data_IF_061188885284
#
_entry.id   IF_061188885284
#
_cell.length_a   1.000
_cell.length_b   1.000
_cell.length_c   1.000
_cell.angle_alpha   90.00
_cell.angle_beta   90.00
_cell.angle_gamma   90.00
#
_symmetry.space_group_name_H-M   'P 1'
#
loop_
_entity.id
_entity.type
_entity.pdbx_description
1 polymer ?
#
# COMPACT_ATOMS: atom_id res chain seq x y z
N UNK A 1 24.61 28.80 -15.88
CA UNK A 1 24.82 28.39 -14.15
C UNK A 1 23.62 27.25 -13.63
N UNK A 2 22.40 27.72 -14.35
CA UNK A 2 21.43 26.98 -13.84
C UNK A 2 20.63 25.55 -14.70
N UNK A 3 21.49 25.94 -16.02
CA UNK A 3 21.48 24.68 -17.10
C UNK A 3 22.26 23.47 -16.76
N UNK A 4 23.37 24.19 -16.03
CA UNK A 4 24.72 22.96 -15.93
C UNK A 4 24.20 22.32 -14.54
N UNK A 5 23.70 22.90 -13.53
CA UNK A 5 23.26 22.33 -12.09
C UNK A 5 21.79 21.36 -12.37
N UNK A 6 20.92 21.88 -13.51
CA UNK A 6 19.70 20.25 -13.98
C UNK A 6 20.79 19.28 -14.73
N UNK A 7 21.67 19.65 -15.44
CA UNK A 7 22.44 18.35 -16.40
C UNK A 7 23.12 17.64 -15.09
N UNK A 8 24.06 18.39 -14.33
CA UNK A 8 24.60 17.48 -13.43
C UNK A 8 23.61 16.67 -12.26
N UNK A 9 22.72 17.36 -12.21
CA UNK A 9 21.21 16.58 -11.06
C UNK A 9 21.27 15.22 -12.07
N UNK A 10 21.18 15.09 -13.41
CA UNK A 10 20.38 14.03 -14.30
C UNK A 10 21.56 13.36 -14.48
N UNK A 11 22.63 13.53 -14.21
CA UNK A 11 24.34 12.50 -13.94
C UNK A 11 24.26 11.58 -12.85
N UNK A 12 23.55 12.16 -11.86
CA UNK A 12 24.30 11.45 -10.64
C UNK A 12 22.92 10.97 -9.64
N UNK A 13 21.43 10.98 -10.16
CA UNK A 13 20.40 10.89 -9.51
C UNK A 13 19.91 9.65 -10.25
N UNK A 14 19.73 8.24 -9.11
CA UNK A 14 19.44 6.87 -9.84
C UNK A 14 18.22 7.21 -10.16
N UNK A 15 17.44 7.16 -11.26
CA UNK A 15 16.53 7.12 -12.25
C UNK A 15 15.35 6.71 -11.05
N UNK A 16 14.39 7.32 -10.43
CA UNK A 16 13.03 7.55 -10.20
C UNK A 16 12.04 7.78 -10.91
N UNK A 17 11.21 6.82 -11.62
CA UNK A 17 10.57 7.34 -12.81
C UNK A 17 8.84 7.72 -12.37
N UNK A 18 8.21 6.74 -11.47
CA UNK A 18 7.18 6.91 -10.78
C UNK A 18 6.83 7.38 -9.44
N UNK A 19 6.98 7.28 -8.26
CA UNK A 19 7.25 7.55 -7.49
C UNK A 19 7.57 9.10 -7.24
N UNK A 20 6.62 9.63 -6.39
CA UNK A 20 6.80 11.30 -6.21
C UNK A 20 7.23 12.23 -4.90
N UNK A 21 7.60 10.85 -4.10
CA UNK A 21 7.41 11.20 -3.13
C UNK A 21 8.76 11.05 -2.11
N UNK A 22 9.92 10.08 -2.86
CA UNK A 22 11.23 10.25 -2.35
C UNK A 22 12.11 10.31 -3.76
N UNK A 23 13.42 10.66 -3.39
CA UNK A 23 14.53 10.46 -4.58
C UNK A 23 16.13 9.96 -3.57
N UNK A 24 16.65 9.03 -4.77
CA UNK A 24 17.83 8.71 -4.33
C UNK A 24 19.22 9.36 -5.09
N UNK A 25 19.43 9.65 -4.91
CA UNK A 25 21.28 10.35 -4.84
C UNK A 25 22.57 9.42 -4.16
N UNK A 26 23.77 9.50 -5.27
CA UNK A 26 24.35 8.37 -5.28
C UNK A 26 24.71 7.95 -3.58
N UNK A 27 25.00 8.96 -2.63
CA UNK A 27 25.52 8.73 -1.24
C UNK A 27 24.40 9.31 -0.50
N UNK A 28 22.97 10.25 -1.08
CA UNK A 28 21.97 10.03 0.38
C UNK A 28 20.90 9.96 -0.33
N UNK A 29 19.61 9.78 0.54
CA UNK A 29 18.23 9.63 0.15
C UNK A 29 17.45 10.79 0.76
N UNK A 30 16.61 10.97 -0.34
CA UNK A 30 15.72 11.98 0.13
C UNK A 30 14.05 10.71 0.21
N UNK A 31 13.63 11.53 1.64
CA UNK A 31 12.59 11.29 1.93
C UNK A 31 11.19 11.60 1.83
N UNK A 32 9.72 11.39 2.08
CA UNK A 32 8.40 11.78 1.60
C UNK A 32 8.68 13.71 1.89
N UNK A 33 9.34 13.67 2.83
CA UNK A 33 9.09 15.42 3.91
C UNK A 33 10.62 16.24 2.59
N UNK A 34 11.26 15.79 1.95
CA UNK A 34 12.20 16.20 1.21
C UNK A 34 13.29 16.56 2.23
N UNK A 35 13.90 15.83 3.08
CA UNK A 35 14.52 15.72 3.79
C UNK A 35 15.81 14.32 3.45
N UNK A 36 17.19 15.32 3.33
CA UNK A 36 18.33 14.36 3.15
C UNK A 36 18.76 13.32 3.96
N UNK A 37 18.80 12.23 3.96
CA UNK A 37 19.04 11.15 5.06
C UNK A 37 20.18 10.73 5.00
N UNK A 38 20.94 10.70 5.90
CA UNK A 38 22.61 10.28 6.01
C UNK A 38 22.46 9.23 6.95
N UNK A 39 22.98 7.84 6.50
CA UNK A 39 23.27 6.83 7.32
C UNK A 39 24.25 5.54 7.08
N UNK A 40 24.61 5.05 7.88
CA UNK A 40 25.68 4.16 8.16
C UNK A 40 25.17 2.83 7.18
N UNK A 41 25.40 2.08 6.45
CA UNK A 41 25.41 1.17 6.04
C UNK A 41 25.78 -0.07 6.48
N UNK A 42 25.66 -1.06 6.94
CA UNK A 42 23.82 -1.53 6.85
C UNK A 42 23.31 -1.30 8.25
N UNK A 43 22.31 -1.25 8.30
CA UNK A 43 21.63 -0.77 9.12
C UNK A 43 21.14 -2.26 10.17
N UNK A 44 21.49 -1.90 11.15
CA UNK A 44 21.18 -3.43 12.18
C UNK A 44 20.27 -3.60 13.10
N UNK A 45 20.08 -2.01 13.77
CA UNK A 45 18.35 -2.32 14.16
C UNK A 45 17.50 -1.14 13.88
N UNK A 46 16.31 -1.50 13.36
CA UNK A 46 15.71 -0.55 12.87
C UNK A 46 13.97 -0.70 13.65
N UNK A 47 13.23 0.36 13.56
CA UNK A 47 11.93 0.27 13.88
C UNK A 47 10.99 0.30 12.41
N UNK A 48 9.97 0.25 12.53
CA UNK A 48 9.36 0.13 11.37
C UNK A 48 7.62 0.57 11.72
N UNK A 49 7.21 1.62 11.08
CA UNK A 49 5.92 1.88 11.36
C UNK A 49 4.91 1.68 9.97
N UNK A 50 5.88 1.40 8.85
CA UNK A 50 5.21 0.84 7.54
C UNK A 50 5.24 -0.79 7.31
N UNK A 51 4.28 -1.07 6.54
CA UNK A 51 4.18 -2.63 6.55
C UNK A 51 5.70 -2.96 4.58
N UNK A 52 5.22 -1.69 4.28
CA UNK A 52 6.35 -1.83 2.73
C UNK A 52 7.59 -1.88 3.12
N UNK A 53 8.02 -1.53 4.35
CA UNK A 53 9.51 -2.40 4.27
C UNK A 53 9.35 -3.25 4.31
N UNK A 54 8.45 -4.43 5.25
CA UNK A 54 8.86 -5.54 5.70
C UNK A 54 8.33 -6.62 4.14
N UNK A 55 7.29 -6.07 3.46
CA UNK A 55 6.97 -6.64 2.43
C UNK A 55 8.17 -6.41 1.37
N UNK A 56 8.81 -4.96 1.65
CA UNK A 56 10.28 -5.02 0.69
C UNK A 56 11.11 -6.42 0.72
N UNK A 57 11.15 -6.49 2.19
CA UNK A 57 12.55 -7.03 2.57
C UNK A 57 11.90 -8.89 2.21
N UNK A 58 11.26 -9.03 2.22
CA UNK A 58 10.33 -10.37 1.39
C UNK A 58 10.30 -10.54 0.43
N UNK A 59 10.21 -9.81 -0.39
CA UNK A 59 9.75 -9.65 -1.91
C UNK A 59 10.89 -9.85 -2.82
N UNK A 60 12.16 -9.00 -1.98
CA UNK A 60 13.25 -8.77 -2.83
C UNK A 60 14.17 -10.03 -1.60
N UNK A 61 13.91 -10.63 -1.14
CA UNK A 61 14.64 -11.90 0.12
C UNK A 61 15.93 -11.37 0.90
N UNK A 62 15.69 -9.67 0.88
CA UNK A 62 16.42 -9.51 1.76
C UNK A 62 16.82 -10.07 3.15
N UNK A 63 17.32 -10.89 3.78
CA UNK A 63 17.54 -11.62 5.06
C UNK A 63 18.45 -10.56 5.99
N UNK A 64 19.14 -9.99 5.62
CA UNK A 64 20.09 -8.65 6.61
C UNK A 64 18.78 -7.58 7.06
N UNK A 65 17.81 -7.32 5.73
CA UNK A 65 16.82 -6.48 6.60
C UNK A 65 15.88 -6.72 7.48
N UNK A 66 15.04 -8.19 7.00
CA UNK A 66 14.27 -8.58 8.26
C UNK A 66 15.09 -8.99 9.26
N UNK A 67 16.00 -9.33 9.67
CA UNK A 67 17.29 -9.70 10.85
C UNK A 67 17.27 -8.04 11.35
N UNK A 68 17.36 -7.17 10.91
CA UNK A 68 17.29 -5.84 11.35
C UNK A 68 16.23 -4.92 12.47
N UNK A 69 15.26 -5.34 12.07
CA UNK A 69 13.69 -5.03 12.84
C UNK A 69 13.79 -5.55 14.11
N UNK A 70 13.63 -4.70 14.95
CA UNK A 70 13.77 -4.95 16.34
C UNK A 70 12.38 -4.44 17.15
N UNK A 71 11.93 -2.89 16.69
CA UNK A 71 10.40 -2.31 16.64
C UNK A 71 9.53 -2.50 15.73
N UNK A 72 8.46 -2.74 16.17
CA UNK A 72 7.21 -2.30 14.82
C UNK A 72 6.24 -1.91 15.75
N UNK A 73 5.76 -0.65 15.20
CA UNK A 73 4.23 0.11 15.90
C UNK A 73 3.05 -0.98 15.40
N UNK A 74 2.29 -0.91 15.87
CA UNK A 74 0.43 -1.61 15.84
C UNK A 74 1.25 -3.55 15.41
N UNK A 75 2.58 -3.97 16.30
CA UNK A 75 3.42 -4.84 16.63
C UNK A 75 2.15 -6.37 15.85
N UNK A 76 0.94 -6.32 16.71
CA UNK A 76 0.25 -7.36 17.15
C UNK A 76 -1.24 -7.78 15.74
N UNK A 77 -0.86 -6.20 15.09
CA UNK A 77 -1.65 -6.46 13.96
C UNK A 77 -0.81 -6.59 12.64
N UNK A 78 0.47 -5.51 12.76
CA UNK A 78 1.16 -5.41 11.40
C UNK A 78 2.13 -7.30 11.46
N UNK A 79 2.59 -7.93 12.41
CA UNK A 79 3.03 -9.19 12.04
C UNK A 79 2.64 -10.18 12.11
N UNK A 80 1.24 -10.38 12.15
CA UNK A 80 0.25 -11.43 12.49
C UNK A 80 0.25 -11.82 10.91
N UNK A 81 0.59 -11.24 9.81
CA UNK A 81 0.62 -11.10 8.61
C UNK A 81 1.81 -12.25 8.28
N UNK A 82 2.73 -12.13 8.76
CA UNK A 82 4.37 -12.81 8.51
C UNK A 82 5.08 -13.38 9.76
N UNK A 83 4.24 -14.83 9.48
CA UNK A 83 4.49 -15.94 10.46
C UNK A 83 6.75 -15.77 11.49
N UNK A 84 7.10 -15.77 10.43
CA UNK A 84 8.52 -15.95 11.00
C UNK A 84 8.92 -14.56 12.15
N UNK A 85 8.11 -13.69 11.79
CA UNK A 85 8.27 -12.29 12.04
C UNK A 85 7.70 -11.94 13.79
N UNK A 86 6.10 -12.86 13.70
CA UNK A 86 5.12 -12.44 14.46
C UNK A 86 5.66 -13.79 16.11
N UNK A 87 6.38 -15.27 15.51
CA UNK A 87 7.01 -15.69 16.26
C UNK A 87 7.65 -15.26 16.90
N UNK A 88 9.05 -14.44 16.30
CA UNK A 88 10.05 -13.53 17.07
C UNK A 88 9.40 -12.71 17.75
N UNK A 89 8.68 -11.61 17.41
CA UNK A 89 7.54 -11.04 18.51
C UNK A 89 7.12 -11.76 19.74
N UNK A 90 6.47 -13.42 19.61
CA UNK A 90 6.28 -13.51 20.61
C UNK A 90 7.11 -13.60 21.89
N UNK A 91 8.19 -14.14 21.12
CA UNK A 91 9.74 -14.37 21.62
C UNK A 91 10.34 -13.38 22.54
N UNK A 92 9.25 -11.92 22.46
CA UNK A 92 10.29 -10.67 22.78
C UNK A 92 11.56 -10.55 21.95
N UNK A 93 12.08 -10.67 20.76
CA UNK A 93 12.73 -10.45 19.80
C UNK A 93 12.74 -9.35 19.43
N UNK A 94 11.37 -9.16 19.07
CA UNK A 94 10.84 -7.83 18.23
C UNK A 94 10.14 -6.63 18.98
N UNK A 95 9.82 -6.00 19.36
CA UNK A 95 9.26 -5.47 20.29
C UNK A 95 8.17 -4.53 19.61
N UNK A 96 6.70 -4.29 20.71
CA UNK A 96 5.89 -3.27 19.84
C UNK A 96 6.00 -1.76 20.63
N UNK A 97 6.72 -0.79 20.07
CA UNK A 97 6.86 0.38 20.05
C UNK A 97 5.72 1.28 20.10
N UNK A 98 4.54 0.39 20.02
CA UNK A 98 2.87 1.52 20.52
C UNK A 98 2.27 1.46 18.98
N UNK A 99 1.24 2.59 19.54
CA UNK A 99 -0.18 2.37 18.67
C UNK A 99 -0.30 3.75 18.79
N UNK A 100 -1.61 3.92 17.68
CA UNK A 100 -2.13 5.59 17.63
C UNK A 100 -1.88 6.20 19.31
N UNK A 101 -1.27 7.23 19.45
CA UNK A 101 -1.53 8.30 20.67
C UNK A 101 -0.91 7.83 22.10
N UNK A 102 -0.07 6.41 21.70
CA UNK A 102 0.11 5.20 22.84
C UNK A 102 1.69 5.14 22.50
N UNK A 103 2.68 5.90 22.48
CA UNK A 103 4.01 5.67 21.59
C UNK A 103 5.09 5.16 23.01
N UNK A 104 5.80 4.08 22.91
CA UNK A 104 6.79 3.30 24.29
C UNK A 104 8.40 4.00 24.12
N UNK A 105 7.90 5.35 24.54
CA UNK A 105 9.24 5.91 24.09
C UNK A 105 10.70 5.43 24.53
N UNK A 106 10.27 4.40 26.00
CA UNK A 106 11.70 4.14 26.83
C UNK A 106 12.03 2.71 25.64
N UNK A 107 11.09 2.26 25.40
CA UNK A 107 11.26 0.89 24.21
C UNK A 107 11.90 1.24 23.04
N UNK A 108 11.94 2.32 22.57
CA UNK A 108 12.47 3.46 21.45
C UNK A 108 14.44 3.35 21.98
N UNK A 109 14.17 4.01 22.92
CA UNK A 109 15.56 4.27 23.51
C UNK A 109 16.37 2.67 23.66
N UNK A 110 15.44 1.72 24.08
CA UNK A 110 16.78 0.49 24.76
C UNK A 110 16.51 -0.16 23.49
N UNK A 111 15.69 -0.05 22.57
CA UNK A 111 16.65 -0.71 21.17
C UNK A 111 17.65 0.48 20.58
N UNK A 112 17.74 1.17 20.71
CA UNK A 112 18.73 1.92 19.73
C UNK A 112 19.18 2.29 18.33
N UNK A 113 17.82 2.64 17.98
CA UNK A 113 18.02 2.00 16.74
C UNK A 113 19.15 2.76 15.65
N UNK A 114 19.34 2.15 14.62
CA UNK A 114 20.17 3.02 13.62
C UNK A 114 18.79 4.08 12.58
N UNK A 115 17.99 3.44 12.75
CA UNK A 115 16.67 4.28 11.72
C UNK A 115 15.72 3.88 12.14
N UNK A 116 14.24 4.61 12.29
CA UNK A 116 13.20 4.07 12.35
C UNK A 116 12.67 4.75 11.09
N UNK A 117 11.78 3.87 10.23
CA UNK A 117 11.05 4.10 9.33
C UNK A 117 9.37 4.26 9.14
N UNK A 118 9.05 5.53 9.31
CA UNK A 118 8.49 6.22 9.71
C UNK A 118 7.05 6.83 8.67
N UNK A 119 6.18 6.13 8.50
CA UNK A 119 4.98 6.57 7.68
C UNK A 119 4.77 8.28 7.81
N UNK A 120 4.40 9.17 7.22
CA UNK A 120 4.18 10.36 7.10
C UNK A 120 2.58 10.57 7.11
N UNK A 121 2.15 10.14 8.55
CA UNK A 121 1.15 10.78 8.81
C UNK A 121 1.20 11.93 10.32
N UNK A 122 -0.01 12.69 10.31
CA UNK A 122 0.33 13.48 11.03
C UNK A 122 0.47 13.55 12.58
N UNK A 123 0.08 12.21 12.66
CA UNK A 123 -0.16 11.31 14.25
C UNK A 123 1.58 11.57 14.65
N UNK A 124 2.22 10.89 14.06
CA UNK A 124 3.59 11.03 14.14
C UNK A 124 4.40 12.34 14.30
N UNK A 125 3.35 13.22 14.36
CA UNK A 125 4.34 14.79 14.67
C UNK A 125 4.96 14.93 15.73
N UNK A 126 4.53 14.23 17.03
CA UNK A 126 4.91 14.73 18.27
C UNK A 126 6.09 13.27 18.03
N UNK A 127 6.22 12.62 17.85
CA UNK A 127 7.39 11.29 17.64
C UNK A 127 8.29 11.95 17.06
N UNK A 128 8.09 12.73 15.47
CA UNK A 128 8.85 13.20 15.11
C UNK A 128 9.91 13.75 15.86
N UNK A 129 8.91 15.52 16.19
CA UNK A 129 10.05 16.08 17.12
C UNK A 129 10.16 15.59 18.33
N UNK A 130 10.07 14.91 19.28
CA UNK A 130 10.77 13.99 19.82
C UNK A 130 12.07 13.64 19.59
N UNK A 131 11.95 12.32 18.42
CA UNK A 131 13.37 12.00 17.75
C UNK A 131 14.65 13.01 17.30
N UNK A 132 14.02 14.50 16.78
CA UNK A 132 14.66 15.34 16.71
C UNK A 132 15.49 15.84 17.78
N UNK A 133 14.52 15.93 18.65
CA UNK A 133 15.72 16.45 20.17
C UNK A 133 16.46 15.33 20.86
N UNK A 134 16.38 14.20 20.80
CA UNK A 134 16.97 12.78 21.31
C UNK A 134 18.29 12.88 19.72
N UNK A 135 18.47 13.26 18.77
CA UNK A 135 18.88 12.70 17.88
C UNK A 135 18.86 11.12 17.58
N UNK A 136 17.61 11.16 17.65
CA UNK A 136 17.16 9.35 17.36
C UNK A 136 16.98 9.25 15.80
N UNK A 137 17.81 8.67 14.92
CA UNK A 137 17.77 8.49 13.11
C UNK A 137 16.42 8.19 13.04
N UNK A 138 15.69 8.86 11.77
CA UNK A 138 14.44 8.46 11.50
C UNK A 138 14.24 8.81 10.11
N UNK A 139 13.13 8.11 9.21
CA UNK A 139 13.09 8.79 7.66
C UNK A 139 11.75 8.69 7.80
N UNK A 140 10.87 9.61 6.86
CA UNK A 140 9.37 9.34 6.63
C UNK A 140 9.19 8.91 5.10
N UNK A 141 8.06 8.00 5.44
CA UNK A 141 8.24 7.50 4.05
C UNK A 141 6.60 7.68 3.73
N UNK A 142 6.02 7.73 2.40
CA UNK A 142 4.82 8.37 1.82
C UNK A 142 4.26 7.16 0.63
N UNK A 143 4.82 5.98 0.98
CA UNK A 143 4.44 5.10 -0.46
C UNK A 143 2.83 5.31 -0.40
N UNK A 144 1.78 5.38 0.61
CA UNK A 144 0.25 5.22 0.61
C UNK A 144 0.18 6.50 -0.27
N UNK A 145 0.49 7.75 -0.24
CA UNK A 145 0.83 8.68 -1.07
C UNK A 145 0.85 9.06 -2.75
N UNK A 146 1.62 7.64 -3.24
CA UNK A 146 1.45 7.68 -4.26
C UNK A 146 0.20 7.89 -5.30
N UNK A 147 0.12 8.74 -6.25
CA UNK A 147 -1.01 8.60 -6.93
C UNK A 147 -1.18 7.55 -8.13
N UNK A 148 -0.30 6.57 -8.29
CA UNK A 148 -0.24 5.27 -9.23
C UNK A 148 0.90 4.23 -8.64
N UNK A 149 -0.33 2.66 -8.95
CA UNK A 149 0.65 1.66 -8.51
C UNK A 149 1.82 1.42 -9.00
N UNK A 150 2.55 1.92 -9.94
CA UNK A 150 3.61 1.96 -9.89
C UNK A 150 4.58 2.75 -9.28
N UNK A 151 4.11 4.07 -8.67
CA UNK A 151 4.55 5.01 -7.94
C UNK A 151 5.00 4.28 -6.40
N UNK A 152 3.43 3.81 -5.77
CA UNK A 152 3.48 3.00 -4.73
C UNK A 152 4.78 1.70 -4.58
N UNK A 153 4.96 1.13 -5.75
CA UNK A 153 5.57 -0.62 -5.70
C UNK A 153 7.36 0.11 -6.16
N UNK A 154 7.30 1.52 -6.41
CA UNK A 154 9.03 1.82 -6.61
C UNK A 154 9.41 2.36 -5.29
N UNK A 155 9.05 2.12 -4.63
CA UNK A 155 9.50 2.18 -2.78
C UNK A 155 10.02 1.14 -2.67
N UNK A 156 9.96 0.13 -3.08
CA UNK A 156 11.08 -1.32 -2.79
C UNK A 156 12.29 -0.65 -3.23
N UNK A 157 12.91 -0.18 -3.92
CA UNK A 157 14.43 0.91 -4.26
C UNK A 157 14.58 1.58 -3.25
N UNK A 158 13.67 2.47 -2.45
CA UNK A 158 14.19 3.47 -1.38
C UNK A 158 14.33 2.24 -0.47
N UNK A 159 13.89 1.24 0.67
CA UNK A 159 13.94 0.96 1.18
C UNK A 159 15.48 0.09 0.82
N UNK A 160 15.37 -0.62 0.02
CA UNK A 160 16.72 -1.72 -0.54
C UNK A 160 17.82 -0.85 -0.79
N UNK A 161 18.05 0.56 -0.59
CA UNK A 161 19.02 1.43 -0.61
C UNK A 161 19.21 1.50 0.52
N UNK A 162 18.89 1.24 1.83
CA UNK A 162 19.71 1.45 3.09
C UNK A 162 20.42 -0.02 3.10
N UNK A 163 20.37 -1.15 2.30
CA UNK A 163 21.22 -2.16 2.61
C UNK A 163 21.60 -2.84 1.13
N UNK A 164 22.46 -1.79 0.37
CA UNK A 164 22.92 -1.51 -1.16
C UNK A 164 22.39 -2.82 -2.31
N UNK A 165 21.12 -2.97 -1.64
CA UNK A 165 20.04 -3.92 -2.77
C UNK A 165 19.43 -3.08 -4.12
N UNK A 166 19.53 -1.46 -4.10
CA UNK A 166 18.91 -1.02 -5.28
C UNK A 166 19.29 -1.72 -6.37
N UNK A 167 19.95 -2.13 -7.04
CA UNK A 167 20.07 -2.89 -8.57
C UNK A 167 19.04 -4.25 -7.77
N UNK A 168 19.04 -4.90 -7.16
CA UNK A 168 18.29 -5.60 -7.00
C UNK A 168 16.62 -5.54 -6.74
N UNK A 169 16.34 -4.22 -6.48
CA UNK A 169 14.88 -3.78 -6.48
C UNK A 169 14.72 -3.16 -7.99
N UNK A 170 16.00 -2.96 -8.30
CA UNK A 170 15.58 -2.08 -9.63
C UNK A 170 15.09 -3.50 -10.50
N UNK A 171 15.36 -4.42 -10.72
CA UNK A 171 15.73 -5.52 -11.41
C UNK A 171 14.25 -6.24 -11.42
N UNK A 172 13.70 -6.48 -10.18
CA UNK A 172 12.01 -6.50 -9.69
C UNK A 172 11.15 -5.88 -9.98
N UNK A 173 11.43 -4.38 -10.05
CA UNK A 173 10.51 -3.17 -10.32
C UNK A 173 10.52 -2.84 -11.82
N UNK A 174 11.36 -3.28 -12.59
CA UNK A 174 11.39 -3.61 -14.04
C UNK A 174 10.63 -4.89 -14.35
N UNK A 175 10.58 -5.74 -13.70
CA UNK A 175 9.51 -6.90 -14.41
C UNK A 175 8.31 -6.51 -13.65
N UNK A 176 7.76 -5.67 -12.43
CA UNK A 176 6.35 -5.15 -12.75
C UNK A 176 5.87 -4.38 -13.56
N UNK A 177 6.89 -3.55 -13.94
CA UNK A 177 6.69 -2.77 -15.01
C UNK A 177 6.63 -3.33 -16.18
N UNK A 178 6.99 -4.53 -16.80
CA UNK A 178 6.73 -5.25 -18.04
C UNK A 178 5.09 -6.04 -17.69
N UNK A 179 4.98 -6.77 -16.19
CA UNK A 179 4.02 -7.57 -16.40
C UNK A 179 2.82 -6.60 -16.01
N UNK A 180 2.56 -5.85 -15.82
CA UNK A 180 1.63 -4.28 -15.86
C UNK A 180 1.49 -4.12 -17.32
N UNK A 181 2.44 -4.01 -18.23
CA UNK A 181 2.58 -3.82 -19.40
C UNK A 181 1.73 -4.94 -19.92
N UNK A 182 1.81 -6.18 -20.01
CA UNK A 182 1.18 -7.44 -20.66
C UNK A 182 -0.08 -6.96 -20.37
N UNK A 183 -0.59 -6.88 -18.58
CA UNK A 183 -2.04 -6.79 -18.27
C UNK A 183 -2.59 -5.75 -19.11
N UNK A 184 -2.73 -4.46 -19.68
CA UNK A 184 -2.85 -3.63 -20.22
C UNK A 184 -2.84 -3.45 -21.30
N UNK A 185 -1.58 -4.29 -22.05
CA UNK A 185 -2.03 -5.08 -23.33
C UNK A 185 -3.01 -5.66 -23.83
N UNK A 186 -3.27 -6.53 -23.01
CA UNK A 186 -4.01 -7.26 -23.06
C UNK A 186 -5.60 -7.04 -22.96
N UNK A 187 -5.82 -6.03 -22.41
CA UNK A 187 -6.94 -5.75 -21.78
C UNK A 187 -7.14 -4.52 -23.10
N UNK A 188 -6.09 -3.48 -23.97
CA UNK A 188 -6.38 -2.54 -24.84
C UNK A 188 -6.70 -3.44 -26.28
N UNK A 189 -6.27 -4.89 -26.57
CA UNK A 189 -6.34 -5.60 -27.86
C UNK A 189 -8.07 -6.10 -27.74
N UNK A 190 -8.85 -5.48 -26.56
CA UNK A 190 -10.42 -5.91 -26.30
C UNK A 190 -11.29 -4.95 -26.89
N UNK A 191 -12.07 -4.57 -28.20
CA UNK A 191 -13.30 -3.79 -28.01
C UNK A 191 -14.16 -4.03 -26.34
N UNK A 192 -13.16 -2.57 -25.71
CA UNK A 192 -14.23 -2.28 -24.42
C UNK A 192 -15.48 -0.93 -24.77
N UNK A 193 -16.50 -1.59 -24.85
CA UNK A 193 -17.54 -0.20 -25.30
C UNK A 193 -18.50 0.54 -24.12
N UNK A 194 -18.29 -0.68 -23.12
CA UNK A 194 -18.67 -0.39 -21.49
C UNK A 194 -17.89 -0.46 -20.69
N UNK A 195 -17.74 0.73 -19.73
CA UNK A 195 -16.76 1.25 -18.73
C UNK A 195 -17.78 1.09 -17.58
N UNK A 196 -17.12 0.07 -16.60
CA UNK A 196 -18.34 -0.88 -15.34
C UNK A 196 -18.48 0.78 -14.08
N UNK A 197 -19.35 0.84 -13.91
CA UNK A 197 -18.92 1.94 -12.14
C UNK A 197 -18.47 1.08 -11.49
N UNK A 198 -17.53 1.04 -10.65
CA UNK A 198 -16.80 0.40 -9.64
C UNK A 198 -16.36 1.35 -8.45
N UNK A 199 -17.42 0.64 -7.12
CA UNK A 199 -17.21 1.27 -5.73
C UNK A 199 -16.64 0.55 -4.81
N UNK A 200 -15.24 0.95 -4.80
CA UNK A 200 -14.21 1.02 -3.37
C UNK A 200 -14.27 1.72 -2.47
N UNK A 201 -14.25 0.97 -1.28
CA UNK A 201 -14.79 1.62 -0.21
C UNK A 201 -14.35 0.30 0.47
N UNK A 202 -14.33 0.92 2.04
CA UNK A 202 -14.25 0.29 3.79
C UNK A 202 -15.67 0.83 4.47
N UNK A 203 -15.34 -0.16 5.78
CA UNK A 203 -15.99 0.67 7.20
C UNK A 203 -14.96 0.19 8.02
N UNK A 204 -15.31 1.70 8.83
CA UNK A 204 -14.58 1.43 10.14
C UNK A 204 -15.81 1.90 11.22
N UNK A 205 -15.95 1.27 12.38
CA UNK A 205 -16.55 1.71 13.04
C UNK A 205 -18.01 1.68 12.71
N UNK A 206 -18.60 0.72 11.83
CA UNK A 206 -20.03 1.35 10.84
C UNK A 206 -19.99 2.45 10.09
N UNK A 207 -18.70 3.15 10.29
CA UNK A 207 -18.92 4.22 8.87
C UNK A 207 -18.61 3.93 7.91
N UNK A 208 -18.81 4.10 6.74
CA UNK A 208 -18.35 4.36 5.04
C UNK A 208 -16.78 5.23 4.88
N UNK A 209 -16.19 4.72 4.90
CA UNK A 209 -14.94 5.28 4.22
C UNK A 209 -15.24 5.06 2.38
N UNK A 210 -14.14 5.88 1.71
CA UNK A 210 -13.86 6.18 0.14
C UNK A 210 -12.53 6.82 0.10
N UNK A 211 -12.10 6.10 -1.05
CA UNK A 211 -10.65 6.55 -1.40
C UNK A 211 -10.87 7.76 -2.55
N UNK A 212 -10.08 8.85 -2.17
CA UNK A 212 -9.70 10.34 -3.00
C UNK A 212 -9.42 9.55 -4.41
N UNK A 213 -10.10 10.68 -5.35
CA UNK A 213 -9.92 10.07 -7.00
C UNK A 213 -8.40 9.61 -7.34
N UNK A 214 -7.54 10.54 -6.39
CA UNK A 214 -5.99 10.45 -7.29
C UNK A 214 -5.34 8.95 -6.29
N UNK A 215 -6.07 8.70 -5.45
CA UNK A 215 -5.05 7.33 -4.70
C UNK A 215 -5.16 6.23 -5.95
N UNK A 216 -4.10 5.26 -5.44
CA UNK A 216 -3.61 4.67 -6.58
C UNK A 216 -4.79 3.48 -7.00
N UNK A 217 -5.41 3.05 -6.52
CA UNK A 217 -6.78 2.11 -6.71
C UNK A 217 -7.48 2.58 -7.31
N UNK A 218 -8.52 3.85 -7.03
CA UNK A 218 -8.80 4.79 -8.32
C UNK A 218 -8.13 5.01 -9.98
N UNK A 219 -6.93 5.36 -9.42
CA UNK A 219 -6.14 5.55 -10.33
C UNK A 219 -6.06 4.03 -11.37
N UNK A 220 -5.84 3.46 -10.80
CA UNK A 220 -5.88 2.04 -11.49
C UNK A 220 -6.85 1.12 -12.08
N UNK A 221 -8.17 1.80 -11.41
CA UNK A 221 -9.72 1.59 -11.88
C UNK A 221 -9.68 1.74 -13.31
N UNK A 222 -9.67 3.04 -13.68
CA UNK A 222 -9.54 4.13 -14.63
C UNK A 222 -8.33 3.42 -15.69
N UNK A 223 -7.30 3.15 -15.35
CA UNK A 223 -6.22 2.45 -16.41
C UNK A 223 -6.76 1.30 -16.78
N UNK A 224 -7.23 0.41 -16.20
CA UNK A 224 -8.30 -1.06 -16.69
C UNK A 224 -9.52 -0.37 -16.86
N UNK A 225 -9.98 0.63 -17.79
CA UNK A 225 -11.13 1.09 -18.08
C UNK A 225 -12.54 0.91 -17.28
N UNK A 226 -12.42 0.91 -15.83
CA UNK A 226 -13.57 0.75 -15.11
C UNK A 226 -13.51 2.54 -15.24
N UNK A 227 -15.13 3.00 -14.40
CA UNK A 227 -15.44 4.42 -13.59
C UNK A 227 -15.33 4.27 -12.27
N UNK A 228 -14.72 4.91 -11.77
CA UNK A 228 -14.75 5.01 -9.85
C UNK A 228 -16.26 5.91 -9.90
N UNK A 229 -16.71 5.24 -8.68
CA UNK A 229 -17.80 5.85 -8.53
C UNK A 229 -17.78 7.07 -7.56
N UNK A 230 -16.57 7.27 -6.58
CA UNK A 230 -16.42 8.88 -6.35
C UNK A 230 -15.42 9.82 -6.59
N UNK A 231 -15.55 9.69 -8.05
CA UNK A 231 -14.52 10.37 -9.22
C UNK A 231 -14.65 12.05 -8.46
N UNK A 232 -15.43 12.39 -7.75
CA UNK A 232 -15.67 13.91 -7.04
C UNK A 232 -15.10 14.33 -6.04
N UNK A 233 -14.38 13.14 -5.68
CA UNK A 233 -13.89 13.00 -4.31
C UNK A 233 -12.35 13.51 -4.46
N UNK A 234 -11.68 14.51 -3.72
CA UNK A 234 -10.30 14.94 -4.00
C UNK A 234 -9.17 14.17 -3.32
N UNK A 235 -8.09 14.19 -3.65
CA UNK A 235 -7.08 13.83 -3.03
C UNK A 235 -6.10 12.39 -3.05
N UNK A 236 -5.48 12.06 -2.19
CA UNK A 236 -5.09 10.54 -2.25
C UNK A 236 -5.55 9.88 -1.14
N UNK A 237 -5.85 10.45 -0.05
CA UNK A 237 -6.45 10.06 1.30
C UNK A 237 -7.65 9.42 1.29
N UNK A 238 -8.26 8.31 2.35
CA UNK A 238 -9.55 7.83 2.44
C UNK A 238 -10.36 9.04 2.84
N UNK A 239 -11.73 8.96 2.82
CA UNK A 239 -12.65 10.18 2.98
C UNK A 239 -13.89 9.60 4.04
N UNK A 240 -14.04 9.65 5.46
CA UNK A 240 -15.07 9.58 5.45
C UNK A 240 -16.44 9.89 4.95
N UNK A 241 -17.66 9.16 4.55
CA UNK A 241 -19.01 9.75 4.23
C UNK A 241 -20.34 9.22 4.67
N UNK A 242 -21.21 9.80 4.71
CA UNK A 242 -22.60 9.58 5.30
C UNK A 242 -23.30 8.78 4.88
N UNK A 243 -23.97 7.72 5.77
CA UNK A 243 -24.31 6.49 5.06
C UNK A 243 -25.22 6.46 4.54
N UNK A 244 -26.31 7.32 4.42
CA UNK A 244 -27.25 7.69 3.37
C UNK A 244 -26.21 7.66 2.27
N UNK A 245 -25.76 8.87 2.19
CA UNK A 245 -25.01 9.16 0.44
C UNK A 245 -24.53 8.13 0.51
N UNK A 246 -23.17 7.33 1.00
CA UNK A 246 -23.01 6.46 0.21
C UNK A 246 -24.00 5.18 -0.44
N UNK A 247 -24.91 4.97 0.40
CA UNK A 247 -25.63 3.53 0.07
C UNK A 247 -26.63 4.48 -1.18
N UNK A 248 -27.32 5.55 -1.14
CA UNK A 248 -27.76 6.12 -2.44
C UNK A 248 -27.10 6.00 -4.06
N UNK A 249 -25.61 5.86 -3.78
CA UNK A 249 -24.98 6.39 -4.90
C UNK A 249 -24.31 4.65 -5.62
N UNK A 250 -23.69 3.95 -3.85
CA UNK A 250 -22.93 2.87 -4.26
C UNK A 250 -23.96 1.60 -4.97
N UNK A 251 -25.71 1.76 -4.55
CA UNK A 251 -26.59 0.90 -5.31
C UNK A 251 -26.90 0.63 -6.01
N UNK A 252 -25.86 1.38 -7.04
CA UNK A 252 -26.30 1.67 -9.03
C UNK A 252 -24.59 1.25 -9.27
N UNK A 253 -23.82 1.04 -8.26
CA UNK A 253 -22.36 0.20 -9.03
C UNK A 253 -22.43 -0.43 -9.48
N UNK A 254 -22.03 -1.14 -10.71
CA UNK A 254 -21.86 -2.46 -11.55
C UNK A 254 -20.88 -3.21 -10.29
N UNK A 255 -20.11 -2.85 -9.83
CA UNK A 255 -18.91 -3.33 -9.12
C UNK A 255 -19.09 -3.01 -7.74
N UNK A 256 -19.09 -3.77 -7.04
CA UNK A 256 -18.64 -3.46 -5.49
C UNK A 256 -17.39 -4.24 -5.05
N UNK A 257 -16.60 -3.38 -4.50
CA UNK A 257 -14.45 -3.81 -3.99
C UNK A 257 -15.21 -3.46 -2.21
N UNK A 258 -15.48 -4.06 -1.20
CA UNK A 258 -15.11 -3.89 0.14
C UNK A 258 -13.59 -4.38 0.63
N UNK A 259 -13.22 -2.92 0.77
CA UNK A 259 -11.73 -3.49 1.39
C UNK A 259 -11.91 -3.77 3.18
N UNK A 260 -11.38 -5.28 3.09
CA UNK A 260 -11.61 -5.38 5.01
C UNK A 260 -10.69 -4.86 5.44
N UNK A 261 -9.44 -4.00 4.97
CA UNK A 261 -8.23 -4.18 6.04
C UNK A 261 -7.25 -5.07 6.33
N UNK A 262 -7.04 -6.08 5.75
CA UNK A 262 -7.20 -7.34 6.37
C UNK A 262 -7.66 -7.90 7.36
N UNK A 263 -8.68 -7.63 7.71
CA UNK A 263 -9.39 -8.50 8.69
C UNK A 263 -10.05 -9.87 7.83
N UNK A 264 -10.43 -11.11 9.07
CA UNK A 264 -10.88 -12.16 8.18
C UNK A 264 -12.49 -11.42 8.47
N UNK A 265 -13.23 -11.15 7.24
CA UNK A 265 -14.84 -11.16 7.62
C UNK A 265 -15.66 -12.12 7.38
N UNK A 266 -16.22 -12.89 7.89
CA UNK A 266 -17.76 -13.42 8.01
C UNK A 266 -18.74 -13.31 7.47
N UNK A 267 -18.99 -13.35 5.64
CA UNK A 267 -19.99 -13.00 5.01
C UNK A 267 -20.96 -13.08 5.55
N UNK A 268 -21.82 -14.10 6.54
CA UNK A 268 -23.11 -13.93 7.16
C UNK A 268 -23.30 -13.29 7.57
N UNK A 269 -22.43 -12.96 8.70
CA UNK A 269 -21.73 -11.82 9.50
C UNK A 269 -22.52 -10.63 9.34
N UNK A 270 -21.15 -10.28 8.09
CA UNK A 270 -21.21 -8.81 6.72
C UNK A 270 -22.93 -8.74 6.74
N UNK A 271 -23.33 -9.28 5.46
CA UNK A 271 -24.48 -9.65 5.11
C UNK A 271 -25.87 -8.83 6.04
N UNK A 272 -25.67 -9.59 7.40
CA UNK A 272 -26.63 -9.59 8.56
C UNK A 272 -26.63 -8.26 9.11
N UNK A 273 -25.51 -7.45 9.50
CA UNK A 273 -24.98 -6.41 9.85
C UNK A 273 -24.85 -5.02 8.64
N UNK A 274 -25.65 -5.20 7.69
CA UNK A 274 -25.40 -4.51 6.63
C UNK A 274 -26.41 -5.16 5.47
N UNK A 275 -28.01 -5.22 5.88
CA UNK A 275 -28.60 -6.22 5.06
C UNK A 275 -29.39 -4.87 3.55
N UNK A 276 -28.32 -3.90 3.57
CA UNK A 276 -28.95 -2.78 2.28
C UNK A 276 -28.12 -2.99 1.71
N UNK A 277 -26.97 -3.89 1.80
CA UNK A 277 -26.17 -4.60 0.74
C UNK A 277 -26.68 -5.39 -0.33
N UNK A 278 -27.81 -6.08 0.40
CA UNK A 278 -28.85 -7.34 -0.60
C UNK A 278 -29.28 -6.73 -1.42
N UNK A 279 -29.42 -5.04 -1.42
CA UNK A 279 -30.17 -4.49 -2.35
C UNK A 279 -29.44 -3.61 -3.51
N UNK A 280 -28.34 -3.65 -3.83
CA UNK A 280 -26.85 -3.11 -4.56
C UNK A 280 -27.21 -4.13 -6.05
N UNK A 281 -27.19 -3.26 -6.57
CA UNK A 281 -26.89 -3.97 -8.21
C UNK A 281 -25.95 -4.88 -8.31
N UNK A 282 -24.54 -4.32 -7.52
CA UNK A 282 -23.54 -5.17 -8.04
C UNK A 282 -24.03 -6.62 -7.12
N UNK A 283 -24.42 -6.64 -5.81
CA UNK A 283 -24.71 -8.06 -5.22
C UNK A 283 -25.62 -8.67 -6.24
N UNK A 284 -26.79 -8.16 -6.49
CA UNK A 284 -28.00 -8.79 -7.43
C UNK A 284 -27.33 -9.40 -8.52
N UNK A 285 -26.32 -8.65 -8.91
CA UNK A 285 -25.55 -9.79 -10.17
C UNK A 285 -24.22 -10.19 -10.11
N UNK A 286 -24.32 -10.60 -8.70
CA UNK A 286 -22.81 -11.28 -8.24
C UNK A 286 -21.80 -10.92 -8.90
N UNK A 287 -21.38 -9.36 -8.01
CA UNK A 287 -20.46 -8.45 -8.92
C UNK A 287 -19.92 -7.78 -7.20
N UNK A 288 -20.56 -8.34 -6.37
CA UNK A 288 -20.15 -8.28 -4.67
C UNK A 288 -18.41 -8.34 -4.32
N UNK A 289 -17.47 -7.97 -4.13
CA UNK A 289 -16.44 -8.77 -3.54
C UNK A 289 -16.11 -7.67 -2.28
N UNK A 290 -15.11 -8.87 -1.64
CA UNK A 290 -14.36 -8.09 -0.17
C UNK A 290 -12.67 -8.74 -0.38
N UNK A 291 -12.26 -7.85 -0.10
CA UNK A 291 -10.53 -8.34 -0.17
C UNK A 291 -10.20 -9.68 0.98
N UNK A 292 -9.32 -10.19 0.67
CA UNK A 292 -9.04 -11.09 1.87
C UNK A 292 -8.29 -10.40 2.87
N UNK A 293 -8.03 -11.43 3.77
CA UNK A 293 -6.79 -11.03 5.23
C UNK A 293 -5.64 -10.86 4.77
N UNK A 294 -5.42 -11.02 3.64
CA UNK A 294 -3.68 -11.16 3.20
C UNK A 294 -3.56 -10.44 1.87
N UNK A 295 -4.43 -9.72 1.12
CA UNK A 295 -4.69 -8.70 0.49
C UNK A 295 -3.92 -7.54 0.31
N UNK A 296 -3.36 -7.20 1.64
CA UNK A 296 -2.71 -6.01 1.89
C UNK A 296 -1.24 -6.52 1.62
N UNK A 297 -0.83 -7.21 2.07
CA UNK A 297 0.45 -7.92 2.02
C UNK A 297 0.77 -8.54 0.66
N UNK A 298 -0.15 -8.90 -0.21
CA UNK A 298 0.13 -10.06 -1.76
C UNK A 298 -0.25 -8.81 -2.70
N UNK A 299 -0.94 -7.55 -1.64
CA UNK A 299 -0.84 -6.23 -2.65
C UNK A 299 0.54 -5.75 -3.15
N UNK A 300 1.60 -6.06 -1.93
CA UNK A 300 2.80 -5.40 -2.50
C UNK A 300 3.85 -6.97 -2.93
N UNK A 301 3.83 -7.88 -2.72
CA UNK A 301 4.38 -9.55 -2.58
C UNK A 301 4.04 -10.07 -3.98
N UNK A 302 2.84 -9.60 -4.44
CA UNK A 302 2.20 -10.23 -5.63
C UNK A 302 1.23 -9.15 -6.41
N UNK A 303 2.21 -8.15 -6.62
CA UNK A 303 1.02 -6.86 -6.85
C UNK A 303 0.56 -6.96 -8.75
N UNK A 304 1.16 -7.67 -8.93
CA UNK A 304 0.95 -7.88 -10.77
C UNK A 304 0.02 -9.24 -10.94
N UNK A 305 -0.01 -10.10 -9.82
CA UNK A 305 -1.43 -11.21 -9.56
C UNK A 305 -2.72 -10.05 -8.69
N UNK A 306 -2.37 -9.56 -8.02
CA UNK A 306 -3.14 -8.88 -7.76
C UNK A 306 -3.85 -7.42 -8.90
N UNK A 307 -3.18 -6.65 -9.13
CA UNK A 307 -3.34 -6.29 -10.50
C UNK A 307 -4.66 -6.31 -11.25
N UNK A 308 -3.89 -7.85 -12.00
CA UNK A 308 -4.93 -9.10 -12.83
C UNK A 308 -5.81 -9.16 -12.32
N UNK A 309 -6.43 -9.41 -11.12
CA UNK A 309 -7.43 -10.00 -10.74
C UNK A 309 -8.61 -8.83 -10.70
N UNK A 310 -7.88 -7.62 -9.97
CA UNK A 310 -8.63 -6.15 -10.64
C UNK A 310 -9.67 -6.14 -11.92
N UNK A 311 -9.01 -6.55 -13.15
CA UNK A 311 -9.38 -6.82 -14.40
C UNK A 311 -10.19 -8.09 -14.63
N UNK A 312 -10.04 -9.01 -13.61
CA UNK A 312 -11.45 -10.03 -13.74
C UNK A 312 -12.37 -9.82 -13.14
N UNK A 313 -12.24 -8.98 -11.75
CA UNK A 313 -13.68 -8.77 -11.07
C UNK A 313 -14.04 -7.40 -12.39
N UNK A 314 -13.51 -6.36 -13.03
CA UNK A 314 -13.82 -5.18 -13.22
C UNK A 314 -14.57 -5.60 -14.92
N UNK A 315 -13.91 -6.33 -15.72
CA UNK A 315 -14.12 -7.50 -17.28
C UNK A 315 -14.46 -9.01 -17.28
N UNK A 316 -14.98 -9.48 -16.53
CA UNK A 316 -14.93 -10.71 -16.25
C UNK A 316 -14.81 -11.65 -17.63
N UNK A 317 -15.43 -11.34 -18.55
CA UNK A 317 -15.51 -12.09 -19.95
C UNK A 317 -13.88 -11.99 -20.68
N UNK A 318 -12.75 -10.68 -20.21
CA UNK A 318 -11.48 -10.85 -20.46
C UNK A 318 -10.92 -12.16 -20.75
N UNK A 319 -11.08 -13.18 -19.57
CA UNK A 319 -10.38 -14.25 -18.93
C UNK A 319 -11.19 -15.23 -19.41
N UNK A 320 -10.97 -16.56 -19.74
CA UNK A 320 -11.28 -17.46 -19.80
C UNK A 320 -12.42 -18.13 -18.86
N UNK A 321 -11.79 -18.00 -17.35
CA UNK A 321 -12.17 -18.46 -15.54
C UNK A 321 -13.06 -16.95 -15.06
N UNK A 322 -12.91 -15.90 -16.02
CA UNK A 322 -13.76 -14.90 -15.38
C UNK A 322 -13.44 -14.62 -14.02
N UNK A 323 -14.39 -14.31 -13.47
CA UNK A 323 -14.19 -13.92 -11.55
C UNK A 323 -13.93 -15.49 -10.72
N UNK A 324 -14.08 -15.95 -11.17
CA UNK A 324 -14.21 -17.13 -11.02
C UNK A 324 -12.71 -18.07 -10.14
N UNK A 325 -11.96 -17.75 -10.50
CA UNK A 325 -10.83 -18.04 -9.43
C UNK A 325 -9.70 -16.75 -9.19
N UNK A 326 -10.15 -16.09 -8.17
CA UNK A 326 -9.85 -15.25 -7.30
C UNK A 326 -8.84 -15.70 -5.88
N UNK A 327 -8.05 -15.12 -5.69
CA UNK A 327 -7.31 -15.30 -4.85
C UNK A 327 -6.98 -14.19 -3.64
N UNK A 328 -7.16 -12.76 -4.19
CA UNK A 328 -7.22 -11.89 -3.06
C UNK A 328 -8.29 -10.73 -2.49
N UNK A 329 -9.19 -12.00 -3.50
CA UNK A 329 -10.59 -11.50 -3.35
C UNK A 329 -11.88 -12.12 -2.92
N UNK A 330 -12.98 -12.09 -2.19
CA UNK A 330 -13.57 -13.00 -2.55
C UNK A 330 -15.09 -12.91 -2.48
N UNK A 331 -16.00 -13.31 -3.78
CA UNK A 331 -17.19 -13.15 -4.27
C UNK A 331 -18.20 -13.09 -2.98
N UNK A 332 -18.68 -12.74 -2.63
CA UNK A 332 -19.98 -12.64 -1.31
C UNK A 332 -21.02 -13.25 -1.70
N UNK A 333 -21.35 -13.74 -3.38
CA UNK A 333 -22.53 -14.28 -3.60
C UNK A 333 -22.01 -14.94 -4.40
#
# INVERSE_FOLDING_TARGET
VITMALNFYKYYSRQIKYALHFNILNNSIIDAENKYINFQKPLKNVIVSDSMFIDTAYLLKIKKMIKSIKGVFWADFVLKKYYPLYSDYLKGKISNVGTDGKINYGEILNINPDMIFLIDWNIFNPLSKWLDKNNIPYTKTGNYKEPKFLGKMEWIKFYASFYNKYKKAEKVFNKIIEEKRRILKSLNSRSIKYKPVVAFFGYHKNQPYIYGKSHYIPNWIREIKGNYLFENVEGTNYHYIDRKIFNSRAKYADVCILDTMGEDIDIKELLKNNPHFLKFRAYKNKRFYITTKDYLKFETLKCSEVMEEYVKIIHPKIYQNGDNDLKYFIKVV
#
